data_IF_266528244158
#
_entry.id   IF_266528244158
#
_cell.length_a   1.000
_cell.length_b   1.000
_cell.length_c   1.000
_cell.angle_alpha   90.00
_cell.angle_beta   90.00
_cell.angle_gamma   90.00
#
_symmetry.space_group_name_H-M   'P 1'
#
loop_
_entity.id
_entity.type
_entity.pdbx_description
1 polymer ?
#
# COMPACT_ATOMS: atom_id res chain seq x y z
N UNK A 1 10.08 15.82 -1.67
CA UNK A 1 9.75 14.51 -1.07
C UNK A 1 9.24 13.51 -2.12
N UNK A 2 8.03 13.88 -2.31
CA UNK A 2 7.37 13.72 -3.72
C UNK A 2 8.20 13.13 -4.62
N UNK A 3 9.26 14.21 -5.17
CA UNK A 3 10.21 13.90 -6.11
C UNK A 3 10.99 12.62 -6.03
N UNK A 4 11.66 12.27 -4.84
CA UNK A 4 11.93 11.54 -4.52
C UNK A 4 11.62 10.17 -4.80
N UNK A 5 10.01 10.08 -3.71
CA UNK A 5 9.42 8.28 -4.51
C UNK A 5 9.08 8.63 -6.20
N UNK A 6 8.97 9.46 -6.74
CA UNK A 6 8.97 9.51 -8.15
C UNK A 6 10.12 8.91 -8.80
N UNK A 7 11.33 9.55 -8.05
CA UNK A 7 12.36 8.91 -8.91
C UNK A 7 12.47 7.53 -8.66
N UNK A 8 12.53 7.22 -7.12
CA UNK A 8 12.61 5.58 -6.67
C UNK A 8 11.44 4.62 -7.39
N UNK A 9 10.32 4.88 -7.80
CA UNK A 9 9.41 4.60 -8.29
C UNK A 9 10.10 4.37 -9.86
N UNK A 10 10.34 5.53 -10.24
CA UNK A 10 11.19 5.39 -11.63
C UNK A 10 12.21 4.46 -12.07
N UNK A 11 12.62 3.84 -10.88
CA UNK A 11 13.74 2.74 -10.70
C UNK A 11 13.57 1.14 -10.98
N UNK A 12 11.81 0.94 -10.79
CA UNK A 12 10.98 0.04 -10.32
C UNK A 12 10.89 -0.33 -11.40
N UNK A 13 11.07 -1.87 -12.13
CA UNK A 13 9.91 -2.85 -12.70
C UNK A 13 8.61 -2.93 -12.35
N UNK A 14 7.49 -2.10 -12.46
CA UNK A 14 6.74 -2.22 -11.65
C UNK A 14 5.69 -3.43 -12.73
N UNK A 15 4.90 -4.64 -11.92
CA UNK A 15 4.28 -4.90 -12.53
C UNK A 15 2.82 -5.42 -11.58
N UNK A 16 1.90 -5.57 -12.09
CA UNK A 16 0.34 -5.37 -11.67
C UNK A 16 -0.19 -7.12 -11.65
N UNK A 17 0.15 -7.96 -11.09
CA UNK A 17 0.17 -9.54 -11.68
C UNK A 17 -1.30 -9.88 -10.53
N UNK A 18 -2.43 -11.07 -11.40
CA UNK A 18 -3.38 -11.32 -9.85
C UNK A 18 -2.28 -11.95 -8.63
N UNK A 19 -1.43 -12.58 -8.70
CA UNK A 19 -0.68 -13.06 -7.80
C UNK A 19 -0.75 -12.14 -6.27
N UNK A 20 -0.29 -10.92 -6.58
CA UNK A 20 0.39 -9.88 -5.94
C UNK A 20 -1.06 -8.94 -5.37
N UNK A 21 -2.02 -8.57 -6.13
CA UNK A 21 -3.51 -8.71 -5.75
C UNK A 21 -4.09 -9.42 -4.63
N UNK A 22 -3.85 -10.95 -5.13
CA UNK A 22 -4.11 -11.93 -3.77
C UNK A 22 -3.66 -11.55 -2.60
N UNK A 23 -1.83 -11.64 -2.68
CA UNK A 23 -1.51 -10.98 -1.18
C UNK A 23 -2.02 -9.71 -0.84
N UNK A 24 -1.88 -8.86 -1.47
CA UNK A 24 -2.53 -7.67 -1.18
C UNK A 24 -4.29 -7.90 -0.35
N UNK A 25 -4.62 -8.32 -0.90
CA UNK A 25 -6.22 -9.09 -0.56
C UNK A 25 -6.12 -9.68 1.16
N UNK A 26 -5.29 -11.18 0.90
CA UNK A 26 -5.08 -11.86 1.93
C UNK A 26 -4.71 -10.56 3.21
N UNK A 27 -3.53 -10.05 2.87
CA UNK A 27 -3.34 -8.84 3.71
C UNK A 27 -3.78 -8.03 4.35
N UNK A 28 -5.22 -7.78 3.47
CA UNK A 28 -6.21 -6.93 4.32
C UNK A 28 -7.22 -7.33 5.20
N UNK A 29 -7.61 -9.09 4.39
CA UNK A 29 -8.27 -9.88 5.66
C UNK A 29 -7.84 -10.76 6.83
N UNK A 30 -7.06 -10.11 7.19
CA UNK A 30 -6.11 -10.44 8.62
C UNK A 30 -6.25 -8.83 9.53
N UNK A 31 -6.62 -7.84 9.13
CA UNK A 31 -6.68 -7.22 9.33
C UNK A 31 -8.67 -6.51 9.70
N UNK A 32 -8.73 -7.45 11.51
CA UNK A 32 -10.38 -6.75 12.12
C UNK A 32 -10.99 -5.81 12.13
N UNK A 33 -10.14 -4.36 11.98
CA UNK A 33 -10.39 -3.56 12.13
C UNK A 33 -11.22 -2.95 10.96
N UNK A 34 -10.92 -3.38 9.68
CA UNK A 34 -11.43 -3.29 8.30
C UNK A 34 -13.40 -3.28 8.41
N UNK A 35 -13.74 -2.39 8.19
CA UNK A 35 -15.43 -2.30 7.65
C UNK A 35 -15.52 -2.87 6.23
N UNK A 36 -15.04 -2.06 4.89
CA UNK A 36 -15.43 -2.25 3.70
C UNK A 36 -13.43 -2.26 3.25
N UNK A 37 -13.47 -2.59 1.77
CA UNK A 37 -12.61 -2.93 1.38
C UNK A 37 -12.57 -2.75 -0.40
N UNK A 38 -11.36 -2.16 -1.09
CA UNK A 38 -11.12 -2.24 -2.51
C UNK A 38 -9.74 -2.45 -3.28
N UNK A 39 -9.17 -2.91 -3.99
CA UNK A 39 -8.59 -3.01 -4.85
C UNK A 39 -8.85 -2.90 -6.51
N UNK A 40 -8.13 -1.58 -6.50
CA UNK A 40 -8.27 -1.38 -8.19
C UNK A 40 -6.66 -1.19 -8.76
N UNK A 41 -6.60 -1.89 -9.98
CA UNK A 41 -5.41 -1.65 -10.65
C UNK A 41 -5.55 -0.57 -11.37
N UNK A 42 -4.93 0.01 -11.55
CA UNK A 42 -4.61 0.80 -13.00
C UNK A 42 -3.02 1.04 -13.10
N UNK A 43 -2.82 1.19 -14.66
CA UNK A 43 -1.52 1.48 -15.31
C UNK A 43 -0.53 1.38 -14.37
N UNK A 44 -0.60 -0.22 -14.40
CA UNK A 44 0.29 -1.39 -13.47
C UNK A 44 0.30 -1.00 -11.54
N UNK A 45 -0.18 0.13 -11.25
CA UNK A 45 -0.72 0.26 -9.78
C UNK A 45 -1.68 0.42 -9.25
N UNK A 46 -1.86 -0.07 -8.37
CA UNK A 46 -2.25 -0.69 -6.91
C UNK A 46 -2.98 0.52 -6.44
N UNK A 47 -4.47 0.21 -6.05
CA UNK A 47 -5.22 1.63 -5.03
C UNK A 47 -6.14 0.73 -4.68
N UNK A 48 -5.48 0.57 -3.00
CA UNK A 48 -6.39 -0.22 -2.09
C UNK A 48 -7.06 0.58 -0.82
N UNK A 49 -8.51 1.06 -1.36
CA UNK A 49 -9.30 1.57 -0.47
C UNK A 49 -9.61 0.38 1.09
N UNK A 50 -9.78 1.49 2.07
CA UNK A 50 -9.98 0.56 2.92
C UNK A 50 -10.82 1.99 4.07
N UNK A 51 -11.93 1.20 4.59
CA UNK A 51 -12.29 1.94 5.78
C UNK A 51 -12.49 1.09 7.20
N UNK A 52 -12.09 1.88 7.87
CA UNK A 52 -11.72 0.91 9.23
C UNK A 52 -13.51 1.65 10.21
N UNK A 53 -13.51 0.59 10.69
CA UNK A 53 -15.01 0.75 11.89
C UNK A 53 -14.51 1.89 12.50
N UNK A 54 -13.83 2.34 12.91
CA UNK A 54 -13.57 3.35 13.97
C UNK A 54 -12.23 4.19 13.15
N UNK A 55 -12.45 5.16 12.82
CA UNK A 55 -11.19 6.16 11.93
C UNK A 55 -10.44 6.68 13.60
N UNK A 56 -9.23 6.40 13.18
CA UNK A 56 -8.40 7.19 14.03
C UNK A 56 -6.77 7.18 13.63
N UNK A 57 -6.09 8.10 13.67
CA UNK A 57 -4.49 8.37 12.39
C UNK A 57 -3.89 7.06 13.08
N UNK A 58 -4.05 6.96 14.67
CA UNK A 58 -3.65 5.52 15.09
C UNK A 58 -3.65 4.12 14.62
N UNK A 59 -5.03 4.08 14.42
CA UNK A 59 -5.60 2.88 13.83
C UNK A 59 -5.43 2.44 12.27
N UNK A 60 -5.24 3.43 11.46
CA UNK A 60 -5.06 3.93 10.51
C UNK A 60 -3.18 3.27 10.11
N UNK A 61 -2.39 4.36 11.24
CA UNK A 61 -1.03 3.65 11.37
C UNK A 61 -0.91 2.26 11.63
N UNK A 62 -1.34 1.41 12.58
CA UNK A 62 -1.54 0.21 12.93
C UNK A 62 -1.96 -0.69 11.63
N UNK A 63 -2.76 -0.58 10.93
CA UNK A 63 -3.77 -0.92 9.83
C UNK A 63 -2.24 -1.20 8.29
N UNK A 64 -1.74 -0.30 8.51
CA UNK A 64 -0.81 0.00 7.76
C UNK A 64 0.54 -0.33 8.01
N UNK A 65 1.07 -0.51 9.39
CA UNK A 65 2.43 -1.40 9.23
C UNK A 65 1.70 -2.82 8.98
N UNK A 66 0.81 -3.68 9.74
CA UNK A 66 0.44 -4.87 9.29
C UNK A 66 0.31 -4.66 8.19
N UNK A 67 0.05 -4.05 7.47
CA UNK A 67 -0.56 -4.65 5.45
C UNK A 67 1.12 -4.68 5.37
N UNK A 68 1.84 -3.46 5.41
CA UNK A 68 3.21 -4.19 5.07
C UNK A 68 4.47 -4.98 5.29
N UNK A 69 4.00 -5.34 6.94
CA UNK A 69 4.63 -6.39 7.37
C UNK A 69 4.37 -8.02 6.05
N UNK A 70 2.94 -7.70 5.90
CA UNK A 70 2.47 -8.51 5.00
C UNK A 70 3.11 -8.89 3.44
N UNK A 71 3.31 -7.62 3.43
CA UNK A 71 3.33 -7.22 1.43
C UNK A 71 4.82 -6.67 1.32
N UNK A 72 5.69 -6.40 1.84
CA UNK A 72 7.27 -5.79 1.90
C UNK A 72 7.76 -7.33 1.19
N UNK A 73 8.67 -7.06 0.49
CA UNK A 73 9.77 -7.45 -0.42
C UNK A 73 11.25 -6.75 0.91
N UNK A 74 11.59 -8.32 1.25
CA UNK A 74 12.74 -7.89 2.09
C UNK A 74 13.99 -6.71 1.41
N UNK A 75 14.24 -6.49 -0.57
CA UNK A 75 15.07 -6.03 -0.78
C UNK A 75 14.84 -4.60 -0.40
N UNK A 76 13.74 -3.74 -0.54
CA UNK A 76 13.58 -2.53 -0.83
C UNK A 76 12.05 -2.15 -0.45
N UNK A 77 11.89 -1.38 0.70
CA UNK A 77 10.36 -0.48 0.65
C UNK A 77 10.34 0.50 0.96
N UNK A 78 9.79 1.70 0.43
CA UNK A 78 9.60 2.89 0.51
C UNK A 78 8.38 3.38 0.76
N UNK A 79 7.44 4.21 1.45
CA UNK A 79 6.38 4.82 1.42
C UNK A 79 6.56 6.90 1.90
N UNK A 80 5.68 6.93 1.38
CA UNK A 80 5.15 7.91 2.30
C UNK A 80 3.60 8.82 2.69
N UNK A 81 3.86 9.03 3.37
CA UNK A 81 2.42 9.93 4.54
C UNK A 81 1.67 10.57 4.63
N UNK A 82 0.50 10.80 3.66
CA UNK A 82 -0.03 11.73 3.66
C UNK A 82 -1.32 12.53 4.43
N UNK A 83 -1.72 13.29 5.32
CA UNK A 83 -2.84 13.14 6.45
C UNK A 83 -3.89 14.39 5.62
N UNK A 84 -4.50 13.76 5.38
CA UNK A 84 -6.04 14.85 3.99
C UNK A 84 -6.76 14.23 5.32
N UNK A 85 -6.93 14.97 6.46
CA UNK A 85 -8.40 14.96 7.87
C UNK A 85 -8.86 13.60 8.17
N UNK A 86 -9.80 13.33 7.50
CA UNK A 86 -10.54 11.84 7.98
C UNK A 86 -10.01 11.03 7.03
N UNK A 87 -8.68 11.26 6.16
CA UNK A 87 -8.19 10.23 5.74
C UNK A 87 -6.47 9.97 5.82
N UNK A 88 -6.02 8.73 5.75
CA UNK A 88 -4.40 8.77 5.47
C UNK A 88 -4.61 8.59 4.12
N UNK A 89 -3.47 8.90 3.53
CA UNK A 89 -3.35 7.95 2.21
C UNK A 89 -1.35 7.86 2.38
N UNK A 90 -1.18 6.38 1.89
CA UNK A 90 -0.01 6.17 1.52
C UNK A 90 0.08 6.11 0.25
N UNK A 91 1.95 6.33 -0.05
CA UNK A 91 2.34 5.77 -1.36
C UNK A 91 3.37 4.59 -1.12
N UNK A 92 2.72 3.29 -1.40
CA UNK A 92 3.75 2.64 -0.51
C UNK A 92 4.91 1.25 -2.12
N UNK A 93 5.93 1.74 -2.08
CA UNK A 93 6.59 0.77 -3.35
C UNK A 93 7.63 0.01 -2.35
N UNK A 94 7.55 -1.44 -3.10
CA UNK A 94 8.26 -2.31 -2.66
C UNK A 94 9.01 -3.22 -3.85
N UNK A 95 10.24 -3.54 -3.87
CA UNK A 95 10.84 -4.40 -5.21
C UNK A 95 11.55 -5.36 -4.21
N UNK A 96 11.84 -6.50 -5.18
CA UNK A 96 13.19 -7.23 -4.63
C UNK A 96 14.86 -7.01 -5.67
N UNK A 97 15.58 -8.05 -5.77
CA UNK A 97 16.30 -7.72 -5.67
C UNK A 97 16.83 -7.44 -7.45
N UNK A 98 15.77 -7.77 -8.17
CA UNK A 98 16.17 -7.60 -9.83
C UNK A 98 15.12 -6.55 -9.87
N UNK A 99 14.69 -5.63 -9.09
CA UNK A 99 13.87 -4.53 -9.37
C UNK A 99 12.55 -4.56 -9.89
N UNK A 100 12.11 -6.44 -10.03
CA UNK A 100 10.74 -6.20 -10.13
C UNK A 100 9.76 -5.53 -8.25
N UNK A 101 8.64 -5.01 -8.64
CA UNK A 101 7.81 -4.65 -7.71
C UNK A 101 6.74 -4.07 -7.95
N UNK A 102 6.11 -3.84 -6.92
CA UNK A 102 4.79 -2.96 -7.06
C UNK A 102 4.38 -1.61 -6.26
N UNK A 103 4.00 -1.06 -6.97
CA UNK A 103 3.34 0.86 -5.97
C UNK A 103 1.73 0.33 -5.96
N UNK A 104 1.82 0.73 -5.17
CA UNK A 104 0.28 1.13 -4.12
C UNK A 104 0.29 2.04 -3.57
N UNK A 105 -0.95 2.67 -4.01
CA UNK A 105 -1.77 3.66 -3.22
C UNK A 105 -2.48 3.31 -2.34
N UNK A 106 -2.68 3.34 -0.97
CA UNK A 106 -3.02 2.90 0.12
C UNK A 106 -3.91 4.00 0.61
N UNK A 107 -5.35 4.51 0.84
CA UNK A 107 -6.39 4.95 0.91
C UNK A 107 -6.86 4.68 2.33
N UNK A 108 -6.90 5.18 3.93
CA UNK A 108 -7.35 4.59 5.12
C UNK A 108 -7.86 5.66 5.06
N UNK A 109 -9.60 5.64 5.69
CA UNK A 109 -11.11 6.19 6.14
C UNK A 109 -11.41 5.38 7.33
#
# INVERSE_FOLDING_TARGET
MVSVMNEYVSKIQLSADDVTKGILHAAIHEISNIDKESILVKSNRYIVDMKLKEYSVENAVAVMNTFMERTRYHYSAYFIRFNEGNMVRYRYATCKENREGFYCDVIIA
#
